data_IF_558034338741
#
_entry.id   IF_558034338741
#
_cell.length_a   1.000
_cell.length_b   1.000
_cell.length_c   1.000
_cell.angle_alpha   90.00
_cell.angle_beta   90.00
_cell.angle_gamma   90.00
#
_symmetry.space_group_name_H-M   'P 1'
#
loop_
_entity.id
_entity.type
_entity.pdbx_description
1 polymer ?
#
# COMPACT_ATOMS: atom_id res chain seq x y z
N UNK A 1 10.21 35.62 -37.56
CA UNK A 1 10.87 36.65 -36.20
C UNK A 1 12.49 36.09 -36.37
N UNK A 2 13.14 36.96 -36.09
CA UNK A 2 14.88 36.35 -35.50
C UNK A 2 14.74 36.10 -34.23
N UNK A 3 15.24 35.42 -33.60
CA UNK A 3 15.50 35.02 -32.07
C UNK A 3 16.00 35.82 -31.73
N UNK A 4 17.08 37.15 -32.30
CA UNK A 4 17.86 37.84 -32.02
C UNK A 4 17.31 39.20 -31.95
N UNK A 5 16.27 39.36 -32.42
CA UNK A 5 15.55 40.42 -32.70
C UNK A 5 13.94 40.24 -31.33
N UNK A 6 13.84 39.11 -31.31
CA UNK A 6 12.69 38.53 -29.98
C UNK A 6 13.57 39.12 -28.67
N UNK A 7 14.44 38.95 -28.45
CA UNK A 7 15.09 39.09 -27.28
C UNK A 7 15.93 40.33 -27.37
N UNK A 8 15.84 40.78 -28.28
CA UNK A 8 16.00 42.52 -27.97
C UNK A 8 14.72 43.04 -27.66
N UNK A 9 13.66 42.64 -28.28
CA UNK A 9 12.21 43.01 -28.19
C UNK A 9 11.76 42.93 -26.50
N UNK A 10 12.37 42.00 -25.96
CA UNK A 10 11.66 41.31 -24.85
C UNK A 10 12.63 41.52 -23.48
N UNK A 11 13.77 42.46 -24.17
CA UNK A 11 14.90 42.40 -23.15
C UNK A 11 15.55 41.17 -22.37
N UNK A 12 15.25 39.88 -23.06
CA UNK A 12 15.84 38.77 -22.61
C UNK A 12 17.22 38.34 -22.65
N UNK A 13 18.06 37.95 -21.53
CA UNK A 13 19.07 37.63 -21.78
C UNK A 13 19.58 36.79 -22.12
N UNK A 14 19.43 35.72 -21.85
CA UNK A 14 19.23 34.10 -22.31
C UNK A 14 18.07 33.81 -23.08
N UNK A 15 18.36 32.58 -23.70
CA UNK A 15 17.26 31.84 -24.47
C UNK A 15 16.43 31.03 -23.02
N UNK A 16 15.10 31.24 -22.90
CA UNK A 16 14.72 30.61 -21.90
C UNK A 16 13.37 29.15 -21.89
N UNK A 17 14.40 28.40 -22.83
CA UNK A 17 13.25 27.25 -23.38
C UNK A 17 14.72 26.91 -23.95
N UNK A 18 15.88 26.06 -23.60
CA UNK A 18 17.01 25.76 -24.04
C UNK A 18 16.73 24.37 -23.67
N UNK A 19 15.77 23.66 -23.23
CA UNK A 19 16.10 22.29 -22.97
C UNK A 19 14.48 21.91 -23.45
N UNK A 20 14.03 20.48 -23.81
CA UNK A 20 13.27 19.96 -24.61
C UNK A 20 11.73 19.75 -23.57
N UNK A 21 12.41 19.28 -22.49
CA UNK A 21 11.89 19.16 -20.75
C UNK A 21 12.45 19.83 -19.90
N UNK A 22 11.32 20.59 -19.16
CA UNK A 22 11.65 21.70 -17.60
C UNK A 22 12.15 21.03 -16.69
N UNK A 23 12.35 19.86 -16.47
CA UNK A 23 13.17 19.23 -15.98
C UNK A 23 14.86 19.64 -15.87
N UNK A 24 15.32 19.89 -17.08
CA UNK A 24 16.43 19.65 -17.83
C UNK A 24 17.11 21.16 -18.15
N UNK A 25 15.75 22.26 -18.01
CA UNK A 25 16.11 23.59 -18.35
C UNK A 25 16.71 24.65 -17.08
N UNK A 26 17.57 24.88 -17.24
CA UNK A 26 18.73 25.66 -16.21
C UNK A 26 17.80 27.41 -16.28
N UNK A 27 16.83 27.75 -17.08
CA UNK A 27 16.41 28.93 -16.35
C UNK A 27 15.62 28.67 -16.02
N UNK A 28 14.48 27.85 -15.93
CA UNK A 28 13.41 27.30 -15.15
C UNK A 28 14.02 26.83 -14.24
N UNK A 29 14.55 26.22 -14.00
CA UNK A 29 15.07 25.68 -12.40
C UNK A 29 15.75 26.97 -11.29
N UNK A 30 16.21 28.20 -12.18
CA UNK A 30 16.75 29.29 -10.98
C UNK A 30 15.25 29.89 -11.43
N UNK A 31 14.31 30.17 -11.63
CA UNK A 31 13.46 31.15 -12.01
C UNK A 31 12.31 29.92 -10.50
N UNK A 32 12.24 28.66 -10.71
CA UNK A 32 11.98 27.71 -9.73
C UNK A 32 12.01 28.30 -8.47
N UNK A 33 13.71 28.62 -8.09
CA UNK A 33 14.52 29.10 -6.66
C UNK A 33 13.68 30.37 -6.39
N UNK A 34 13.38 31.54 -7.27
CA UNK A 34 13.19 32.86 -7.21
C UNK A 34 11.44 32.86 -6.57
N UNK A 35 10.76 31.64 -6.77
CA UNK A 35 9.65 31.84 -6.81
C UNK A 35 8.33 32.40 -7.31
N UNK A 36 8.51 33.30 -8.57
CA UNK A 36 8.42 33.47 -9.78
C UNK A 36 7.44 32.58 -10.03
N UNK A 37 5.89 33.39 -9.99
CA UNK A 37 4.66 31.97 -10.59
C UNK A 37 3.56 33.17 -11.29
N UNK A 38 3.20 32.65 -12.30
CA UNK A 38 2.66 32.66 -13.33
C UNK A 38 1.11 33.69 -11.94
N UNK A 39 0.43 34.92 -12.31
CA UNK A 39 -0.61 35.26 -11.58
C UNK A 39 -1.98 33.91 -11.38
N UNK A 40 -2.30 33.26 -12.85
CA UNK A 40 -3.32 31.95 -12.39
C UNK A 40 -2.65 31.05 -11.55
N UNK A 41 -1.56 30.87 -11.56
CA UNK A 41 -0.63 29.73 -10.24
C UNK A 41 -1.42 29.19 -9.10
N UNK A 42 -1.97 30.49 -8.90
CA UNK A 42 -3.09 29.99 -7.82
C UNK A 42 -4.29 29.42 -7.46
N UNK A 43 -5.09 29.70 -8.92
CA UNK A 43 -5.70 28.71 -9.05
C UNK A 43 -5.93 27.50 -8.99
N UNK A 44 -4.74 26.87 -9.73
CA UNK A 44 -4.04 25.54 -9.97
C UNK A 44 -3.57 25.02 -8.41
N UNK A 45 -3.14 25.37 -7.54
CA UNK A 45 -1.99 25.51 -7.02
C UNK A 45 -2.98 25.19 -5.22
N UNK A 46 -3.90 26.26 -5.56
CA UNK A 46 -5.14 26.07 -4.35
C UNK A 46 -4.61 26.08 -3.27
N UNK A 47 -5.00 25.59 -2.37
CA UNK A 47 -4.78 25.29 -0.80
C UNK A 47 -4.29 24.17 0.01
N UNK A 48 -2.80 23.79 0.38
CA UNK A 48 -2.64 22.93 0.55
C UNK A 48 -2.97 21.84 1.77
N UNK A 49 -4.09 22.53 2.48
CA UNK A 49 -4.54 22.11 3.49
C UNK A 49 -6.37 21.94 2.66
N UNK A 50 -6.49 22.00 2.47
CA UNK A 50 -7.82 22.01 1.24
C UNK A 50 -8.07 22.18 -0.26
N UNK A 51 -7.34 20.74 -0.77
CA UNK A 51 -6.79 20.93 -2.01
C UNK A 51 -8.08 21.20 -2.60
N UNK A 52 -8.25 21.99 -3.80
CA UNK A 52 -9.60 21.56 -4.77
C UNK A 52 -9.08 21.04 -5.76
N UNK A 53 -10.33 20.61 -6.72
CA UNK A 53 -10.28 19.78 -7.79
C UNK A 53 -10.05 20.85 -8.99
N UNK A 54 -8.36 20.39 -9.64
CA UNK A 54 -7.92 21.41 -10.92
C UNK A 54 -7.68 20.77 -11.76
N UNK A 55 -7.85 21.06 -13.51
CA UNK A 55 -7.82 19.88 -14.47
C UNK A 55 -7.11 20.85 -15.44
N UNK A 56 -5.93 21.33 -15.74
CA UNK A 56 -4.99 21.60 -16.69
C UNK A 56 -4.66 21.31 -17.78
N UNK A 57 -5.37 21.83 -18.95
CA UNK A 57 -5.25 21.21 -20.30
C UNK A 57 -4.03 22.02 -20.99
N UNK A 58 -3.41 21.54 -21.52
CA UNK A 58 -2.33 21.82 -22.72
C UNK A 58 -1.56 21.18 -23.78
N UNK A 59 -1.16 21.77 -24.82
CA UNK A 59 -0.48 20.94 -26.03
C UNK A 59 0.90 20.58 -25.66
N UNK A 60 1.78 19.72 -26.52
CA UNK A 60 2.70 19.65 -26.01
C UNK A 60 3.96 20.32 -26.11
N UNK A 61 4.61 20.45 -24.98
CA UNK A 61 5.92 21.42 -24.89
C UNK A 61 4.80 22.95 -23.96
N UNK A 62 3.60 22.88 -23.31
CA UNK A 62 2.59 23.77 -22.56
C UNK A 62 3.51 23.86 -21.51
N UNK A 63 3.89 23.55 -20.68
CA UNK A 63 5.07 23.59 -19.46
C UNK A 63 3.87 22.83 -18.32
N UNK A 64 2.87 21.60 -18.33
CA UNK A 64 2.75 21.02 -17.69
C UNK A 64 3.56 20.57 -16.80
N UNK A 65 4.00 19.76 -16.93
CA UNK A 65 5.45 19.32 -16.11
C UNK A 65 6.47 20.64 -15.75
N UNK A 66 6.41 21.50 -16.18
CA UNK A 66 6.82 22.74 -15.07
C UNK A 66 5.84 23.13 -14.20
N UNK A 67 4.40 23.28 -14.43
CA UNK A 67 3.46 23.79 -13.16
C UNK A 67 3.46 22.43 -12.54
N UNK A 68 3.61 21.15 -12.44
CA UNK A 68 3.82 20.12 -11.36
C UNK A 68 5.07 20.06 -10.35
N UNK A 69 6.21 21.19 -11.37
CA UNK A 69 7.62 21.01 -10.68
C UNK A 69 7.31 22.41 -9.32
N UNK A 70 6.67 23.03 -9.57
CA UNK A 70 6.39 24.30 -9.12
C UNK A 70 5.08 24.47 -8.02
N UNK A 71 4.45 23.19 -8.10
CA UNK A 71 3.59 22.57 -7.17
C UNK A 71 4.61 21.77 -6.06
N UNK A 72 5.32 20.84 -6.67
CA UNK A 72 6.12 20.40 -5.71
C UNK A 72 6.76 21.21 -4.67
N UNK A 73 7.68 21.95 -5.36
CA UNK A 73 8.32 23.53 -4.93
C UNK A 73 7.62 23.80 -3.56
N UNK A 74 6.76 24.27 -4.11
CA UNK A 74 5.78 25.27 -3.20
C UNK A 74 5.24 24.38 -1.89
N UNK A 75 4.93 22.88 -2.23
CA UNK A 75 4.28 22.03 -1.02
C UNK A 75 5.81 21.77 -0.41
N UNK A 76 7.10 21.80 -0.62
CA UNK A 76 8.15 21.63 0.07
C UNK A 76 8.26 22.72 1.08
N UNK A 77 8.35 24.08 0.69
CA UNK A 77 7.83 25.24 1.13
C UNK A 77 7.06 25.28 2.60
N UNK A 78 5.79 24.70 1.89
CA UNK A 78 5.10 24.79 2.93
C UNK A 78 4.98 24.03 4.19
N UNK A 79 5.86 22.80 3.79
CA UNK A 79 6.13 21.81 4.70
C UNK A 79 7.20 21.87 5.81
N UNK A 80 8.01 22.98 5.22
CA UNK A 80 9.56 23.11 5.56
C UNK A 80 8.62 23.87 6.80
N UNK A 81 8.11 25.06 6.62
CA UNK A 81 7.12 26.21 7.58
C UNK A 81 6.34 25.47 8.70
N UNK A 82 6.43 23.82 8.32
CA UNK A 82 4.94 23.58 9.52
C UNK A 82 5.46 22.07 9.78
N UNK A 83 5.44 21.80 11.39
CA UNK A 83 5.62 20.67 12.24
C UNK A 83 4.49 19.56 12.17
N UNK A 84 3.22 20.20 12.34
CA UNK A 84 1.70 19.53 11.95
C UNK A 84 1.84 19.96 10.39
N UNK A 85 0.32 18.72 10.16
CA UNK A 85 -0.65 19.36 8.60
C UNK A 85 0.30 19.45 7.74
N UNK A 86 1.30 18.50 7.58
CA UNK A 86 2.43 18.63 6.44
C UNK A 86 1.53 18.04 5.17
N UNK A 87 1.37 18.41 3.99
CA UNK A 87 0.94 17.84 2.91
C UNK A 87 2.04 17.23 1.79
N UNK A 88 1.01 15.80 1.52
CA UNK A 88 2.44 14.91 0.84
C UNK A 88 1.67 15.13 -0.82
N UNK A 89 2.62 15.38 -1.72
CA UNK A 89 1.88 15.16 -3.24
C UNK A 89 2.22 13.30 -3.57
N UNK A 90 0.97 12.95 -4.38
CA UNK A 90 1.37 11.80 -4.94
C UNK A 90 1.13 12.07 -6.03
N UNK A 91 2.88 11.64 -6.91
CA UNK A 91 2.64 11.99 -8.61
C UNK A 91 2.52 10.52 -9.42
N UNK A 92 1.01 10.40 -10.03
CA UNK A 92 0.95 9.64 -10.84
C UNK A 92 1.43 10.09 -12.33
N UNK A 93 2.45 9.60 -12.92
CA UNK A 93 2.72 10.06 -14.52
C UNK A 93 3.09 9.23 -15.64
N UNK A 94 3.09 8.26 -15.16
CA UNK A 94 3.25 6.92 -16.39
C UNK A 94 2.15 6.54 -16.20
N UNK A 95 1.30 6.35 -17.15
CA UNK A 95 0.06 5.41 -18.01
C UNK A 95 0.71 3.56 -17.87
N UNK A 96 1.84 4.00 -18.55
CA UNK A 96 1.97 2.51 -19.12
C UNK A 96 2.41 0.91 -18.22
N UNK A 97 2.76 1.89 -16.87
CA UNK A 97 2.92 0.56 -15.74
C UNK A 97 1.36 0.27 -15.11
N UNK A 98 0.31 0.86 -15.44
CA UNK A 98 -1.19 0.72 -15.64
C UNK A 98 -1.34 -0.17 -16.71
N UNK A 99 -1.32 -0.08 -17.81
CA UNK A 99 -1.57 -0.75 -18.70
C UNK A 99 -0.62 -2.22 -18.63
N UNK A 100 0.53 -1.98 -18.47
CA UNK A 100 1.00 -3.62 -18.44
C UNK A 100 0.74 -4.44 -17.37
N UNK A 101 0.06 -3.94 -16.06
CA UNK A 101 -0.48 -4.58 -15.43
C UNK A 101 -1.66 -5.23 -16.02
N UNK A 102 -2.61 -4.27 -16.51
CA UNK A 102 -4.32 -4.53 -17.03
C UNK A 102 -4.13 -5.46 -18.06
N UNK A 103 -3.02 -5.37 -19.31
CA UNK A 103 -2.30 -6.23 -19.78
C UNK A 103 -2.03 -7.63 -19.49
N UNK A 104 -1.68 -8.15 -18.29
CA UNK A 104 -1.76 -9.15 -17.42
C UNK A 104 -2.26 -9.80 -16.83
N UNK A 105 -3.40 -8.89 -16.15
CA UNK A 105 -4.50 -9.63 -15.93
C UNK A 105 -5.87 -9.74 -16.47
N UNK A 106 -5.64 -9.23 -18.14
CA UNK A 106 -6.86 -9.93 -19.13
C UNK A 106 -5.93 -10.88 -19.86
N UNK A 107 -4.68 -10.78 -19.70
CA UNK A 107 -3.73 -11.44 -20.49
C UNK A 107 -4.31 -11.47 -22.41
N UNK A 108 -4.38 -10.08 -22.63
CA UNK A 108 -4.30 -9.76 -23.51
C UNK A 108 -2.88 -8.72 -24.07
N UNK A 109 -2.27 -8.50 -25.04
CA UNK A 109 -2.27 -7.58 -26.06
C UNK A 109 -2.67 -6.61 -26.66
N UNK A 110 -3.65 -6.72 -26.67
CA UNK A 110 -4.91 -5.71 -27.45
C UNK A 110 -4.83 -4.28 -26.74
N UNK A 111 -4.10 -3.47 -27.15
CA UNK A 111 -4.01 -2.09 -26.52
C UNK A 111 -5.36 -1.42 -26.06
N UNK A 112 -6.21 -1.77 -27.85
CA UNK A 112 -7.97 -0.93 -27.66
C UNK A 112 -8.67 -1.20 -26.86
N UNK A 113 -8.34 -3.01 -26.18
CA UNK A 113 -9.36 -3.94 -25.56
C UNK A 113 -8.80 -3.21 -24.27
N UNK A 114 -7.52 -2.90 -23.96
CA UNK A 114 -7.26 -2.59 -22.31
C UNK A 114 -7.41 -1.23 -22.49
N UNK A 115 -7.60 0.02 -23.34
CA UNK A 115 -7.93 1.06 -22.79
C UNK A 115 -9.55 1.08 -22.63
N UNK A 116 -9.91 0.66 -23.32
CA UNK A 116 -11.99 0.42 -23.24
C UNK A 116 -11.98 -0.56 -21.80
N UNK A 117 -11.04 -1.09 -20.61
CA UNK A 117 -11.63 -1.69 -20.01
C UNK A 117 -11.16 -1.09 -18.44
N UNK A 118 -10.66 -0.11 -19.00
CA UNK A 118 -9.98 0.88 -17.98
C UNK A 118 -11.03 1.48 -16.95
N UNK A 119 -11.34 1.35 -15.53
CA UNK A 119 -12.25 1.87 -15.00
C UNK A 119 -12.00 3.01 -13.97
N UNK A 120 -12.75 3.71 -13.29
CA UNK A 120 -12.37 4.72 -12.16
C UNK A 120 -11.79 4.02 -11.30
N UNK A 121 -12.02 2.75 -10.92
CA UNK A 121 -11.63 2.20 -9.75
C UNK A 121 -10.09 1.60 -10.51
N UNK A 122 -9.43 1.58 -11.11
CA UNK A 122 -8.31 1.44 -11.63
C UNK A 122 -7.28 1.83 -11.37
N UNK A 123 -7.51 3.39 -11.82
CA UNK A 123 -6.82 4.50 -11.75
C UNK A 123 -6.68 4.50 -10.22
N UNK A 124 -8.05 4.96 -9.15
CA UNK A 124 -7.85 5.32 -7.86
C UNK A 124 -6.70 3.83 -7.51
N UNK A 125 -6.91 2.77 -7.66
CA UNK A 125 -5.93 1.67 -6.87
C UNK A 125 -4.45 1.74 -7.70
N UNK A 126 -4.53 2.68 -8.88
CA UNK A 126 -3.02 3.01 -9.14
C UNK A 126 -2.41 3.91 -8.12
N UNK A 127 -3.29 4.84 -8.09
CA UNK A 127 -3.23 6.17 -7.39
C UNK A 127 -2.50 6.08 -5.61
N UNK A 128 -3.47 5.01 -5.65
CA UNK A 128 -3.41 4.36 -3.46
C UNK A 128 -1.97 3.53 -3.62
N UNK A 129 -1.84 2.50 -4.53
CA UNK A 129 -0.69 1.97 -4.51
C UNK A 129 0.53 2.46 -4.85
N UNK A 130 0.74 3.34 -5.54
CA UNK A 130 2.12 4.82 -5.29
C UNK A 130 1.62 5.13 -4.32
N UNK A 131 0.90 5.61 -3.59
CA UNK A 131 0.50 6.50 -2.22
C UNK A 131 1.08 5.58 -1.21
N UNK A 132 0.73 4.56 -1.12
CA UNK A 132 0.93 3.17 0.23
C UNK A 132 2.09 2.84 0.32
N UNK A 133 2.50 2.29 -1.34
CA UNK A 133 4.19 1.78 -1.67
C UNK A 133 5.12 3.02 -0.92
N UNK A 134 4.89 4.44 -0.90
CA UNK A 134 6.06 5.30 -0.64
C UNK A 134 5.72 5.53 0.52
N UNK A 135 4.57 5.09 1.29
CA UNK A 135 4.75 5.30 2.95
C UNK A 135 4.97 4.28 3.72
N UNK A 136 4.79 3.41 3.38
CA UNK A 136 5.83 1.88 3.45
C UNK A 136 7.18 1.92 3.13
N UNK A 137 7.61 2.35 2.02
CA UNK A 137 8.35 2.56 2.04
C UNK A 137 9.52 3.07 3.03
N UNK A 138 8.57 4.64 3.26
CA UNK A 138 9.47 5.73 4.24
C UNK A 138 9.21 5.14 5.74
N UNK A 139 8.44 3.74 6.14
CA UNK A 139 8.24 3.95 7.54
C UNK A 139 9.41 2.34 7.56
N UNK A 140 9.51 1.47 6.62
CA UNK A 140 9.95 -0.13 6.74
C UNK A 140 11.58 0.18 5.96
N UNK A 141 11.61 1.31 5.05
CA UNK A 141 13.14 0.69 4.30
C UNK A 141 13.75 2.17 5.26
N UNK A 142 13.66 3.39 5.35
CA UNK A 142 14.14 4.14 5.48
C UNK A 142 14.81 4.41 7.23
N UNK A 143 13.87 3.95 8.07
CA UNK A 143 14.52 3.44 9.39
C UNK A 143 14.09 5.41 10.04
N UNK A 144 13.46 5.61 9.73
CA UNK A 144 13.17 7.28 10.02
C UNK A 144 12.16 6.95 11.78
N UNK A 145 13.25 6.69 12.74
CA UNK A 145 12.66 7.07 13.79
C UNK A 145 11.80 7.82 14.25
N UNK A 146 12.07 8.77 14.00
CA UNK A 146 10.45 9.90 14.35
C UNK A 146 9.09 9.55 13.16
N UNK A 147 8.75 8.84 12.42
CA UNK A 147 7.71 8.60 11.85
C UNK A 147 7.61 7.26 12.14
N UNK A 148 8.54 6.25 12.76
CA UNK A 148 7.83 5.14 13.85
C UNK A 148 7.45 5.49 15.04
N UNK A 149 7.69 6.39 15.71
CA UNK A 149 7.49 7.12 16.79
C UNK A 149 6.14 7.52 16.81
N UNK A 150 5.61 8.33 15.54
CA UNK A 150 4.53 8.97 15.01
C UNK A 150 3.33 7.71 15.07
N UNK A 151 3.60 7.12 14.51
CA UNK A 151 2.89 5.29 14.33
C UNK A 151 2.63 4.64 15.47
N UNK A 152 2.97 4.80 15.96
CA UNK A 152 3.67 4.03 17.52
C UNK A 152 2.12 4.48 18.16
N UNK A 153 2.14 6.17 17.73
CA UNK A 153 1.28 7.10 18.94
C UNK A 153 -0.20 6.48 18.68
N UNK A 154 -0.15 6.79 17.16
CA UNK A 154 -1.82 6.56 16.49
C UNK A 154 -2.88 5.40 17.28
N UNK A 155 -3.58 5.76 16.90
CA UNK A 155 -5.08 5.14 17.68
C UNK A 155 -4.96 3.85 16.95
N UNK A 156 -5.36 2.86 17.54
CA UNK A 156 -5.54 1.67 16.75
C UNK A 156 -6.19 1.21 15.72
N UNK A 157 -7.46 1.98 15.59
CA UNK A 157 -7.91 2.10 14.52
C UNK A 157 -7.31 2.49 13.27
N UNK A 158 -6.48 3.90 13.34
CA UNK A 158 -5.56 4.34 12.06
C UNK A 158 -4.68 3.59 11.87
N UNK A 159 -4.03 2.33 12.76
CA UNK A 159 -3.04 1.96 12.40
C UNK A 159 -3.30 0.40 11.91
N UNK A 160 -4.63 -0.04 11.97
CA UNK A 160 -5.50 -1.38 11.24
C UNK A 160 -5.92 -0.64 9.64
N UNK A 161 -6.04 0.55 9.93
CA UNK A 161 -6.66 0.89 8.52
C UNK A 161 -5.08 1.26 7.55
N UNK A 162 -4.35 1.35 8.49
CA UNK A 162 -3.03 1.68 7.37
C UNK A 162 -2.28 0.16 6.95
N UNK A 163 -2.58 -0.54 8.29
CA UNK A 163 -2.58 -2.22 7.81
C UNK A 163 -3.46 -2.88 6.61
N UNK A 164 -4.58 -2.15 6.23
CA UNK A 164 -5.55 -2.72 5.85
C UNK A 164 -4.99 -2.17 4.40
N UNK A 165 -4.66 -0.64 4.28
CA UNK A 165 -4.54 -0.07 3.00
C UNK A 165 -2.75 -0.86 2.45
N UNK A 166 -1.90 -0.89 3.10
CA UNK A 166 -0.48 -1.84 3.38
C UNK A 166 -0.97 -3.63 2.60
N UNK A 167 -2.17 -3.65 2.96
CA UNK A 167 -2.25 -5.06 2.69
C UNK A 167 -3.26 -5.42 1.43
N UNK A 168 -3.28 -4.13 1.14
CA UNK A 168 -4.41 -4.16 -0.37
C UNK A 168 -3.64 -3.66 -1.67
N UNK A 169 -2.32 -2.22 -1.37
CA UNK A 169 -2.08 -1.73 -2.37
C UNK A 169 -0.71 -1.42 -2.39
N UNK A 170 0.20 -2.00 -0.99
CA UNK A 170 1.49 -1.96 -0.94
C UNK A 170 1.95 -2.84 -1.97
N UNK A 171 2.89 -2.46 -2.56
CA UNK A 171 4.02 -3.24 -4.08
C UNK A 171 5.23 -2.78 -3.87
N UNK A 172 5.91 -3.68 -3.03
CA UNK A 172 7.87 -2.98 -3.28
C UNK A 172 8.16 -3.50 -3.90
N UNK A 173 8.79 -2.35 -4.61
CA UNK A 173 10.01 -2.50 -5.64
C UNK A 173 11.28 -3.46 -5.92
N UNK A 174 11.40 -3.45 -4.32
CA UNK A 174 12.57 -3.92 -4.02
C UNK A 174 11.82 -4.71 -2.68
N UNK A 175 12.95 -6.00 -2.76
CA UNK A 175 13.00 -7.21 -1.28
C UNK A 175 11.47 -7.82 -1.49
N UNK A 176 11.48 -8.84 -0.17
CA UNK A 176 10.45 -10.03 -0.32
C UNK A 176 9.03 -9.03 0.30
N UNK A 177 7.93 -9.50 -0.35
CA UNK A 177 6.68 -8.54 0.11
C UNK A 177 6.43 -8.80 1.78
N UNK A 178 6.67 -10.18 1.99
CA UNK A 178 5.86 -11.29 3.19
C UNK A 178 7.18 -10.58 4.12
N UNK A 179 8.21 -10.42 4.33
CA UNK A 179 9.22 -9.70 5.43
C UNK A 179 8.83 -8.41 5.82
N UNK A 180 8.34 -7.61 4.74
CA UNK A 180 8.01 -6.27 4.46
C UNK A 180 6.71 -6.04 5.34
N UNK A 181 5.55 -6.84 4.92
CA UNK A 181 4.51 -6.75 5.91
C UNK A 181 4.54 -7.65 7.26
N UNK A 182 5.52 -8.27 7.68
CA UNK A 182 5.90 -8.43 9.12
C UNK A 182 6.64 -7.54 9.77
N UNK A 183 7.47 -7.08 9.06
CA UNK A 183 8.26 -5.81 9.81
C UNK A 183 7.43 -4.25 10.04
N UNK A 184 6.61 -3.84 8.82
CA UNK A 184 5.12 -3.03 8.94
C UNK A 184 4.05 -3.41 10.53
N UNK A 185 3.75 -4.60 10.48
CA UNK A 185 3.04 -5.21 11.61
C UNK A 185 3.26 -4.70 13.07
N UNK A 186 5.19 -5.52 12.92
CA UNK A 186 5.52 -5.42 14.35
C UNK A 186 5.77 -4.23 14.61
N UNK A 187 6.16 -2.57 13.44
CA UNK A 187 6.06 -1.01 13.64
C UNK A 187 4.37 -1.09 14.63
N UNK A 188 3.51 -1.12 13.82
CA UNK A 188 2.34 -0.76 13.71
C UNK A 188 1.72 -1.48 15.38
N UNK A 189 2.63 -2.35 15.90
CA UNK A 189 2.23 -3.35 17.36
C UNK A 189 1.33 -3.99 16.94
N UNK A 190 1.00 -4.62 15.80
CA UNK A 190 -0.18 -5.40 15.40
C UNK A 190 0.49 -7.16 15.41
N UNK A 191 0.69 -7.14 16.68
CA UNK A 191 1.40 -8.54 16.74
C UNK A 191 -0.09 -9.37 16.36
N UNK A 192 -0.15 -10.70 16.14
CA UNK A 192 -0.75 -11.66 16.21
C UNK A 192 -0.40 -12.27 17.32
N UNK A 193 -0.74 -12.82 18.70
CA UNK A 193 -0.82 -14.05 19.64
C UNK A 193 -0.89 -15.39 18.89
N UNK A 194 -2.19 -15.90 17.98
CA UNK A 194 -2.15 -17.00 17.24
C UNK A 194 -1.91 -16.63 15.92
N UNK A 195 -0.81 -16.51 15.47
CA UNK A 195 -0.51 -16.67 13.80
C UNK A 195 -0.82 -18.36 13.47
N UNK A 196 -0.36 -18.39 11.88
CA UNK A 196 -0.54 -19.38 11.42
C UNK A 196 0.07 -20.72 11.86
N UNK A 197 1.48 -20.31 12.23
CA UNK A 197 2.57 -21.89 12.69
C UNK A 197 2.02 -21.64 14.71
N UNK A 198 1.72 -21.14 15.08
CA UNK A 198 1.35 -21.26 16.78
C UNK A 198 -0.39 -21.66 16.55
N UNK A 199 -1.25 -21.72 15.43
CA UNK A 199 -2.21 -22.42 15.66
C UNK A 199 -2.05 -24.09 14.88
N UNK A 200 -0.81 -24.32 13.93
CA UNK A 200 -0.35 -25.46 13.75
C UNK A 200 0.02 -26.35 14.95
N UNK A 201 0.74 -25.49 16.12
CA UNK A 201 1.38 -26.12 17.12
C UNK A 201 0.72 -26.90 18.06
N UNK A 202 -0.52 -25.67 18.31
CA UNK A 202 -1.63 -25.62 19.22
C UNK A 202 -2.70 -27.00 18.66
N UNK A 203 -2.75 -27.13 17.51
CA UNK A 203 -3.60 -28.86 17.09
C UNK A 203 -2.75 -29.59 17.13
N UNK A 204 -1.37 -29.71 16.53
CA UNK A 204 0.02 -30.95 17.12
C UNK A 204 -0.62 -31.19 18.42
N UNK A 205 -0.54 -29.93 19.38
CA UNK A 205 -0.09 -30.29 20.83
C UNK A 205 -1.73 -30.79 21.27
N UNK A 206 -2.45 -30.61 21.05
CA UNK A 206 -3.95 -31.03 21.32
C UNK A 206 -4.06 -32.55 20.53
N UNK A 207 -3.23 -32.75 19.53
CA UNK A 207 -4.00 -33.98 19.00
C UNK A 207 -3.12 -34.82 19.39
N UNK A 208 -1.89 -34.50 20.10
CA UNK A 208 -0.64 -35.39 20.63
C UNK A 208 -1.41 -35.87 22.54
N UNK A 209 -2.05 -34.84 23.30
CA UNK A 209 -2.19 -35.30 24.54
C UNK A 209 -3.52 -36.16 23.56
N UNK A 210 -4.46 -36.44 23.27
CA UNK A 210 -5.56 -36.91 22.39
C UNK A 210 -5.00 -38.43 21.95
N UNK A 211 -3.74 -38.87 22.02
CA UNK A 211 -3.07 -39.92 21.01
C UNK A 211 -2.43 -40.43 22.39
N UNK A 212 -1.68 -39.98 23.45
CA UNK A 212 -1.18 -40.24 24.33
C UNK A 212 -2.43 -40.97 25.33
N UNK A 213 -3.31 -39.72 25.56
CA UNK A 213 -4.09 -40.27 26.55
C UNK A 213 -5.30 -41.68 25.42
N UNK A 214 -5.02 -41.61 23.92
CA UNK A 214 -5.78 -43.19 23.44
C UNK A 214 -4.62 -44.30 24.18
N UNK A 215 -3.94 -44.52 23.59
CA UNK A 215 -2.39 -45.35 24.31
C UNK A 215 -2.84 -45.52 25.65
N UNK A 216 -2.67 -44.90 26.15
CA UNK A 216 -2.92 -45.24 27.97
C UNK A 216 -3.94 -45.31 27.91
N UNK A 217 -5.01 -45.33 27.52
CA UNK A 217 -6.74 -46.28 27.71
C UNK A 217 -6.40 -47.70 27.60
N UNK A 218 -5.78 -47.63 26.34
CA UNK A 218 -5.87 -48.95 26.09
C UNK A 218 -4.60 -49.69 26.69
N UNK A 219 -3.64 -49.43 26.84
CA UNK A 219 -2.79 -50.15 27.82
C UNK A 219 -2.69 -50.50 28.73
N UNK A 220 -3.62 -49.95 29.69
CA UNK A 220 -4.05 -50.24 31.21
C UNK A 220 -5.69 -51.24 31.17
N UNK A 221 -5.25 -52.49 31.95
CA UNK A 221 -6.10 -53.43 32.24
C UNK A 221 -7.87 -52.53 32.99
N UNK A 222 -7.29 -51.33 33.31
CA UNK A 222 -8.43 -50.56 34.56
C UNK A 222 -7.88 -49.14 33.95
N UNK A 223 -8.47 -48.19 32.98
CA UNK A 223 -7.99 -47.14 32.44
C UNK A 223 -8.45 -46.38 33.32
N UNK A 224 -7.47 -45.49 34.13
CA UNK A 224 -8.25 -44.34 34.93
C UNK A 224 -8.77 -43.43 34.25
N UNK A 225 -9.70 -42.66 35.24
CA UNK A 225 -10.85 -41.80 34.24
C UNK A 225 -9.73 -40.55 33.70
N UNK A 226 -8.81 -40.11 34.59
CA UNK A 226 -7.48 -38.75 33.65
C UNK A 226 -7.66 -39.52 32.02
N UNK A 227 -7.39 -40.54 31.84
CA UNK A 227 -6.61 -40.78 30.25
C UNK A 227 -8.08 -41.07 29.63
N UNK A 228 -9.06 -41.46 29.95
CA UNK A 228 -9.88 -41.27 28.80
C UNK A 228 -10.84 -39.90 29.44
N UNK A 229 -10.43 -38.98 29.98
CA UNK A 229 -10.36 -37.40 29.72
C UNK A 229 -9.42 -36.98 28.60
N UNK A 230 -7.97 -37.08 29.00
CA UNK A 230 -7.35 -36.76 27.90
C UNK A 230 -7.57 -37.43 26.46
N UNK A 231 -7.72 -38.57 26.33
CA UNK A 231 -8.34 -38.78 24.80
C UNK A 231 -9.80 -38.03 24.64
N UNK A 232 -10.61 -37.74 24.86
CA UNK A 232 -11.71 -36.97 24.60
C UNK A 232 -11.56 -35.67 24.26
N UNK A 233 -10.98 -34.90 25.33
CA UNK A 233 -10.80 -33.43 25.41
C UNK A 233 -9.66 -33.13 24.60
N UNK A 234 -8.46 -33.99 24.42
CA UNK A 234 -7.37 -34.03 23.53
C UNK A 234 -7.58 -34.00 21.85
N UNK A 235 -8.70 -35.17 21.67
CA UNK A 235 -9.13 -35.24 20.62
C UNK A 235 -10.35 -34.08 20.14
N UNK A 236 -11.24 -33.85 21.23
CA UNK A 236 -12.01 -32.88 20.98
C UNK A 236 -11.92 -31.70 20.15
N UNK A 237 -10.60 -31.25 21.04
CA UNK A 237 -9.70 -30.06 21.02
C UNK A 237 -9.23 -29.49 19.91
N UNK A 238 -8.52 -30.95 19.03
CA UNK A 238 -7.51 -30.97 17.96
C UNK A 238 -8.83 -30.89 16.98
N UNK A 239 -9.70 -31.81 16.94
CA UNK A 239 -10.71 -31.57 16.36
C UNK A 239 -11.66 -29.94 15.33
N UNK A 240 -11.49 -29.32 16.82
CA UNK A 240 -12.03 -28.02 16.80
C UNK A 240 -10.94 -26.86 16.24
N UNK A 241 -10.02 -27.26 17.01
CA UNK A 241 -8.86 -26.52 16.10
C UNK A 241 -8.23 -26.78 14.84
N UNK A 242 -8.57 -28.03 13.91
CA UNK A 242 -8.69 -28.46 12.80
C UNK A 242 -9.68 -27.80 12.09
N UNK A 243 -10.51 -27.97 12.09
CA UNK A 243 -11.76 -27.36 11.77
C UNK A 243 -11.81 -25.97 11.55
N UNK A 244 -11.37 -24.84 13.06
CA UNK A 244 -11.26 -23.52 12.59
C UNK A 244 -10.05 -23.01 11.91
N UNK A 245 -8.89 -24.02 11.70
CA UNK A 245 -8.01 -23.54 10.67
C UNK A 245 -8.81 -24.13 9.47
N UNK A 246 -9.29 -24.77 8.64
CA UNK A 246 -9.65 -25.45 7.78
C UNK A 246 -10.60 -24.17 7.68
N UNK A 247 -11.76 -23.92 8.39
CA UNK A 247 -12.40 -22.32 7.76
C UNK A 247 -12.16 -21.25 7.32
N UNK A 248 -11.17 -20.97 8.47
CA UNK A 248 -10.62 -19.53 8.40
C UNK A 248 -9.44 -20.15 6.88
N UNK A 249 -8.56 -20.87 6.52
CA UNK A 249 -7.98 -21.27 5.61
C UNK A 249 -8.66 -20.84 4.16
N UNK A 250 -9.79 -21.29 4.39
CA UNK A 250 -10.61 -21.32 2.93
C UNK A 250 -11.62 -20.29 2.96
N UNK A 251 -11.83 -19.31 3.86
CA UNK A 251 -12.14 -18.26 4.27
C UNK A 251 -11.33 -16.80 3.57
N UNK A 252 -10.28 -17.11 3.98
CA UNK A 252 -8.76 -16.26 3.37
C UNK A 252 -8.78 -16.31 2.18
N UNK A 253 -8.60 -18.33 1.69
CA UNK A 253 -8.20 -17.98 -0.02
C UNK A 253 -9.60 -16.91 -0.64
N UNK A 254 -10.84 -17.43 -0.30
CA UNK A 254 -11.75 -16.64 -0.66
C UNK A 254 -11.49 -15.41 -1.23
N UNK A 255 -11.82 -15.14 0.00
CA UNK A 255 -11.62 -13.21 0.18
C UNK A 255 -10.27 -12.73 -0.58
N UNK A 256 -8.49 -13.51 -0.43
CA UNK A 256 -7.22 -13.25 -1.35
C UNK A 256 -8.07 -13.26 -2.79
N UNK A 257 -8.81 -14.18 -3.27
CA UNK A 257 -9.50 -14.36 -4.58
C UNK A 257 -10.55 -13.42 -4.98
N UNK A 258 -11.71 -13.26 -4.17
CA UNK A 258 -12.35 -11.64 -4.06
C UNK A 258 -11.26 -10.66 -4.67
N UNK A 259 -10.63 -10.04 -4.07
CA UNK A 259 -9.36 -9.17 -3.65
C UNK A 259 -8.64 -9.25 -5.03
N UNK A 260 -8.10 -9.93 -5.69
CA UNK A 260 -7.69 -10.10 -6.57
C UNK A 260 -8.30 -10.29 -7.76
N UNK A 261 -9.56 -9.87 -8.15
CA UNK A 261 -10.22 -9.81 -8.97
C UNK A 261 -10.95 -8.19 -9.47
N UNK A 262 -11.05 -7.97 -7.98
CA UNK A 262 -11.60 -6.39 -7.49
C UNK A 262 -10.24 -5.49 -7.76
N UNK A 263 -9.37 -6.00 -7.26
CA UNK A 263 -7.76 -5.00 -7.26
C UNK A 263 -6.84 -5.38 -8.68
N UNK A 264 -7.49 -5.07 -9.37
CA UNK A 264 -7.02 -5.39 -11.11
C UNK A 264 -5.39 -4.89 -11.25
N UNK A 265 -5.07 -3.96 -10.80
CA UNK A 265 -3.82 -3.45 -10.63
C UNK A 265 -2.63 -3.25 -9.88
N UNK A 266 -2.93 -4.36 -9.06
CA UNK A 266 -2.26 -4.17 -7.86
C UNK A 266 -1.78 -6.55 -7.83
N UNK A 267 -0.37 -6.61 -8.84
CA UNK A 267 0.29 -7.65 -9.08
C UNK A 267 0.59 -8.10 -7.60
N UNK A 268 0.69 -9.31 -7.11
CA UNK A 268 0.91 -9.68 -6.04
C UNK A 268 1.18 -11.56 -6.23
N UNK A 269 1.96 -11.79 -5.45
CA UNK A 269 2.90 -13.15 -5.56
C UNK A 269 1.08 -14.54 -5.13
N UNK A 270 1.07 -14.98 -5.57
CA UNK A 270 0.12 -16.56 -5.65
C UNK A 270 0.28 -16.59 -3.95
N UNK A 271 -0.84 -16.73 -3.24
CA UNK A 271 -0.75 -17.20 -1.86
C UNK A 271 -0.22 -16.61 -1.07
N UNK A 272 0.53 -15.43 -1.56
CA UNK A 272 0.79 -14.32 -0.45
C UNK A 272 -0.22 -13.73 0.32
N UNK A 273 -1.54 -12.99 -0.55
CA UNK A 273 -2.67 -12.61 0.40
C UNK A 273 -3.22 -13.32 1.22
N UNK A 274 -3.11 -14.79 1.45
CA UNK A 274 -4.06 -15.60 2.07
C UNK A 274 -2.80 -16.09 3.27
N UNK A 275 -1.81 -15.87 3.40
CA UNK A 275 -0.98 -15.69 4.29
C UNK A 275 -1.04 -14.01 5.16
N UNK A 276 -1.02 -12.95 4.39
CA UNK A 276 -0.88 -11.88 5.20
C UNK A 276 -2.91 -11.37 5.54
N UNK A 277 -3.68 -12.34 5.02
CA UNK A 277 -4.88 -12.38 5.42
C UNK A 277 -5.01 -12.93 6.99
N UNK A 278 -4.30 -13.98 7.47
CA UNK A 278 -4.29 -14.64 8.20
C UNK A 278 -3.89 -14.15 9.66
N UNK A 279 -3.08 -13.23 9.47
CA UNK A 279 -2.21 -12.12 10.11
C UNK A 279 -3.13 -11.28 10.51
N UNK A 280 -3.74 -10.51 9.47
CA UNK A 280 -4.77 -9.00 9.60
C UNK A 280 -5.94 -9.49 10.05
N UNK A 281 -6.84 -10.37 9.67
CA UNK A 281 -8.17 -10.94 10.11
C UNK A 281 -8.04 -11.12 11.20
N UNK A 282 -7.61 -11.11 12.04
CA UNK A 282 -7.30 -11.47 13.79
C UNK A 282 -7.48 -10.20 14.78
N UNK A 283 -7.22 -8.85 13.83
CA UNK A 283 -7.59 -7.44 13.95
C UNK A 283 -8.67 -6.68 14.27
N UNK A 284 -9.41 -7.56 12.90
CA UNK A 284 -11.14 -7.34 12.69
C UNK A 284 -11.52 -7.36 13.49
N UNK A 285 -11.52 -8.44 14.64
CA UNK A 285 -12.02 -8.80 15.73
C UNK A 285 -12.30 -7.70 16.96
N UNK A 286 -12.11 -6.27 17.01
CA UNK A 286 -11.42 -5.54 17.76
C UNK A 286 -12.72 -4.35 17.13
N UNK A 287 -12.59 -4.29 15.92
CA UNK A 287 -13.72 -3.32 15.14
C UNK A 287 -13.90 -3.56 13.67
N UNK A 288 -15.37 -4.24 12.85
CA UNK A 288 -15.75 -4.04 11.58
C UNK A 288 -15.11 -3.51 10.82
N UNK A 289 -14.16 -3.84 9.54
CA UNK A 289 -13.64 -2.76 8.49
C UNK A 289 -14.86 -3.04 7.67
N UNK A 290 -15.89 -3.63 7.39
CA UNK A 290 -17.08 -3.54 6.16
C UNK A 290 -18.42 -3.59 6.96
N UNK A 291 -19.40 -2.49 6.86
CA UNK A 291 -20.36 -2.64 6.75
C UNK A 291 -21.23 -3.82 6.07
#
# INVERSE_FOLDING_TARGET
>A
MDLQQFFNHWNLKEHPFQAEEALNDAVYNRMLKEAITHPDFTKIYGDPTNPGTTIVFGEKGSGKTAIRLMIQRKLEDYNQSRQSDRSWMVSFEELNPLLDRLSRYMKTNDADKILNSIRLADHQDAILSLAVTGLVDNVVGSNDKEAIKTLKKMNSQKRTNLAALALLYDQPKHGHPGERWERLLRILRMKSGLDRPRHGILFFLTALVGVVGGIGWNLQPSPSVLWIAATLAGGAAAALLGFWWLIREWSNKQLGRQLAREIRVVVREKGGRAKQLWEFRRLEKATPLFP
#
